data_IF_731611673921
#
_entry.id   IF_731611673921
#
_cell.length_a   1.000
_cell.length_b   1.000
_cell.length_c   1.000
_cell.angle_alpha   90.00
_cell.angle_beta   90.00
_cell.angle_gamma   90.00
#
_symmetry.space_group_name_H-M   'P 1'
#
loop_
_entity.id
_entity.type
_entity.pdbx_description
1 polymer ?
#
# COMPACT_ATOMS: atom_id res chain seq x y z
N UNK A 1 -0.71 8.54 -3.78
CA UNK A 1 -0.15 7.14 -4.14
C UNK A 1 1.52 7.24 -4.79
N UNK A 2 2.63 7.12 -3.51
CA UNK A 2 3.75 7.25 -3.77
C UNK A 2 3.99 6.84 -4.95
N UNK A 3 4.65 7.07 -6.35
CA UNK A 3 4.82 6.40 -7.50
C UNK A 3 5.78 5.43 -7.28
N UNK A 4 5.26 4.43 -7.88
CA UNK A 4 6.57 3.23 -7.62
C UNK A 4 7.42 3.08 -9.15
N UNK A 5 8.32 2.82 -8.53
CA UNK A 5 9.50 2.51 -9.87
C UNK A 5 9.34 1.10 -10.26
N UNK A 6 9.24 0.17 -10.74
CA UNK A 6 10.51 -1.41 -11.03
C UNK A 6 11.79 -1.36 -11.47
N UNK A 7 12.30 -1.36 -10.64
CA UNK A 7 13.93 -1.25 -10.75
C UNK A 7 14.38 -2.77 -11.65
N UNK A 8 15.56 -2.33 -12.33
CA UNK A 8 15.75 -4.06 -12.90
C UNK A 8 16.14 -4.42 -11.86
N UNK A 9 15.55 -6.26 -12.35
CA UNK A 9 15.93 -7.78 -11.80
C UNK A 9 17.45 -7.79 -12.16
N UNK A 10 18.65 -7.33 -11.19
CA UNK A 10 19.80 -7.66 -11.09
C UNK A 10 20.44 -8.29 -12.18
N UNK A 11 20.60 -7.25 -13.15
CA UNK A 11 21.32 -6.96 -14.45
C UNK A 11 21.31 -7.95 -15.53
N UNK A 12 19.73 -8.46 -15.54
CA UNK A 12 19.72 -9.68 -16.61
C UNK A 12 18.52 -9.27 -17.00
N UNK A 13 17.34 -8.52 -16.68
CA UNK A 13 16.14 -8.41 -17.82
C UNK A 13 15.85 -7.16 -17.06
N UNK A 14 15.62 -6.38 -17.90
CA UNK A 14 14.94 -4.61 -18.08
C UNK A 14 13.07 -5.30 -18.14
N UNK A 15 12.69 -5.04 -17.17
CA UNK A 15 11.20 -5.09 -17.09
C UNK A 15 10.85 -3.42 -17.88
N UNK A 16 9.83 -3.91 -19.01
CA UNK A 16 9.30 -2.69 -19.65
C UNK A 16 8.94 -1.52 -18.74
N UNK A 17 9.24 -0.18 -18.73
CA UNK A 17 8.83 0.71 -17.36
C UNK A 17 9.96 0.88 -16.66
N UNK A 18 10.86 -0.07 -16.21
CA UNK A 18 12.27 0.04 -15.48
C UNK A 18 12.81 1.58 -15.45
N UNK A 19 12.69 2.51 -14.71
CA UNK A 19 13.13 3.67 -14.68
C UNK A 19 12.32 4.64 -14.95
N UNK A 20 11.17 4.25 -15.13
CA UNK A 20 9.90 5.28 -15.59
C UNK A 20 9.13 5.59 -14.02
N UNK A 21 8.28 6.46 -13.74
CA UNK A 21 7.39 6.70 -13.01
C UNK A 21 6.06 6.08 -13.46
N UNK A 22 5.31 4.97 -12.20
CA UNK A 22 4.22 4.43 -12.66
C UNK A 22 2.64 5.53 -13.34
N UNK A 23 3.43 7.12 -12.76
CA UNK A 23 2.44 7.91 -12.80
C UNK A 23 3.19 9.22 -13.65
N UNK A 24 1.66 9.53 -14.25
CA UNK A 24 2.02 11.11 -15.53
C UNK A 24 1.06 11.99 -14.99
N UNK A 25 1.42 13.28 -15.84
CA UNK A 25 0.39 14.27 -16.09
C UNK A 25 0.90 14.92 -16.88
N UNK A 26 -0.07 15.02 -17.76
CA UNK A 26 -0.21 15.75 -19.78
C UNK A 26 1.24 15.36 -20.20
N UNK A 27 1.63 13.71 -20.15
CA UNK A 27 2.20 13.20 -20.61
C UNK A 27 3.89 12.81 -19.89
N UNK A 28 3.89 13.80 -19.30
CA UNK A 28 5.22 13.88 -18.04
C UNK A 28 5.19 12.74 -17.06
N UNK A 29 6.48 12.10 -16.94
CA UNK A 29 6.51 11.35 -15.48
C UNK A 29 6.44 11.80 -14.26
N UNK A 30 5.33 11.68 -13.26
CA UNK A 30 5.71 12.53 -11.81
C UNK A 30 7.22 11.97 -11.40
N UNK A 31 7.83 12.83 -10.44
CA UNK A 31 8.35 12.19 -9.57
C UNK A 31 8.31 11.04 -8.68
N UNK A 32 8.98 10.06 -8.27
CA UNK A 32 8.67 9.49 -7.27
C UNK A 32 9.79 8.24 -6.75
N UNK A 33 9.14 7.81 -5.75
CA UNK A 33 10.25 6.77 -4.78
C UNK A 33 10.58 5.30 -5.55
N UNK A 34 12.05 5.50 -6.09
CA UNK A 34 12.29 4.15 -6.37
C UNK A 34 12.39 3.45 -5.85
N UNK A 35 11.68 2.06 -6.60
CA UNK A 35 11.04 0.73 -5.77
C UNK A 35 12.27 -0.30 -5.51
N UNK A 36 13.07 -0.88 -4.72
CA UNK A 36 13.88 -1.60 -3.47
C UNK A 36 13.92 -2.94 -4.36
N UNK A 37 14.07 -3.09 -5.91
CA UNK A 37 14.07 -4.62 -6.58
C UNK A 37 15.02 -5.67 -6.16
N UNK A 38 15.97 -5.03 -5.50
CA UNK A 38 17.41 -5.62 -5.55
C UNK A 38 17.63 -6.61 -4.77
N UNK A 39 17.02 -7.16 -3.95
CA UNK A 39 16.50 -7.97 -2.92
C UNK A 39 15.91 -9.64 -3.13
N UNK A 40 16.34 -10.25 -3.50
CA UNK A 40 16.23 -11.78 -3.60
C UNK A 40 16.08 -12.31 -2.93
N UNK A 41 16.66 -12.02 -1.43
CA UNK A 41 16.03 -12.54 -0.12
C UNK A 41 15.14 -12.44 0.04
N UNK A 42 14.38 -11.07 0.01
CA UNK A 42 12.62 -11.13 0.27
C UNK A 42 11.98 -12.06 -0.65
N UNK A 43 11.98 -12.64 -1.49
CA UNK A 43 11.29 -13.44 -2.37
C UNK A 43 11.69 -15.03 -1.45
N UNK A 44 12.55 -15.00 -1.42
CA UNK A 44 13.13 -16.19 -0.90
C UNK A 44 12.42 -16.51 0.93
N UNK A 45 12.44 -15.13 1.56
CA UNK A 45 11.81 -15.38 2.94
C UNK A 45 10.23 -15.03 2.68
N UNK A 46 9.94 -14.67 1.97
CA UNK A 46 8.24 -15.26 1.39
C UNK A 46 7.52 -16.50 1.60
N UNK A 47 8.29 -17.05 0.60
CA UNK A 47 8.13 -18.25 0.01
C UNK A 47 8.25 -19.18 1.39
N UNK A 48 8.94 -19.17 1.95
CA UNK A 48 9.78 -20.00 3.74
C UNK A 48 8.71 -19.45 4.30
N UNK A 49 7.74 -18.42 4.74
CA UNK A 49 6.68 -18.03 5.69
C UNK A 49 5.45 -18.45 4.96
N UNK A 50 5.72 -18.60 3.76
CA UNK A 50 3.77 -19.31 2.92
C UNK A 50 4.31 -20.32 3.32
N UNK A 51 5.12 -21.31 3.85
CA UNK A 51 5.07 -22.79 3.98
C UNK A 51 4.95 -22.78 5.77
N UNK A 52 5.48 -22.14 6.16
CA UNK A 52 4.99 -22.36 7.51
C UNK A 52 3.45 -21.83 8.28
N UNK A 53 2.40 -21.15 6.85
CA UNK A 53 1.21 -21.00 7.36
C UNK A 53 1.36 -19.33 7.68
N UNK A 54 2.22 -18.28 7.28
CA UNK A 54 2.57 -16.71 6.96
C UNK A 54 1.46 -16.36 5.84
N UNK A 55 1.88 -15.11 5.20
CA UNK A 55 1.43 -14.53 4.62
C UNK A 55 1.93 -15.28 3.21
N UNK A 56 1.05 -15.71 1.87
CA UNK A 56 1.15 -15.80 0.66
C UNK A 56 1.69 -14.92 0.00
N UNK A 57 1.74 -13.40 0.20
CA UNK A 57 2.02 -12.21 -0.60
C UNK A 57 2.48 -11.41 0.46
N UNK A 58 3.68 -10.84 0.47
CA UNK A 58 4.45 -9.71 1.27
C UNK A 58 5.47 -9.14 0.57
N UNK A 59 5.11 -7.64 0.83
CA UNK A 59 5.61 -6.60 0.28
C UNK A 59 6.37 -5.62 0.81
N UNK A 60 5.43 -5.07 2.07
CA UNK A 60 6.08 -4.56 3.35
C UNK A 60 7.40 -3.92 3.04
N UNK A 61 8.48 -5.40 3.59
CA UNK A 61 10.04 -5.07 3.55
C UNK A 61 10.69 -4.04 2.99
N UNK A 62 10.35 -4.70 1.07
CA UNK A 62 10.65 -3.67 0.08
C UNK A 62 10.68 -2.42 0.25
N UNK A 63 9.28 -1.80 0.63
CA UNK A 63 8.85 -0.26 0.55
C UNK A 63 9.72 0.27 2.08
N UNK A 64 9.73 -0.48 2.75
CA UNK A 64 10.67 0.19 4.29
C UNK A 64 11.96 0.33 4.01
N UNK A 65 12.50 -1.09 2.98
CA UNK A 65 14.08 -0.72 2.26
C UNK A 65 13.99 0.44 1.09
N UNK A 66 13.22 0.22 0.57
CA UNK A 66 13.14 1.71 -0.39
C UNK A 66 13.39 2.98 -0.11
N UNK A 67 12.59 3.25 1.04
CA UNK A 67 12.46 4.22 1.46
C UNK A 67 14.01 4.71 2.25
N UNK A 68 14.07 3.76 3.36
CA UNK A 68 15.64 3.76 3.58
C UNK A 68 16.95 3.89 2.80
N UNK A 69 16.56 3.63 1.61
CA UNK A 69 17.44 3.33 0.08
C UNK A 69 17.23 4.92 -0.18
N UNK A 70 16.44 5.29 -0.47
CA UNK A 70 16.33 6.80 -1.31
C UNK A 70 14.95 7.45 -0.04
N UNK A 71 15.45 8.40 0.81
CA UNK A 71 14.93 9.57 1.52
C UNK A 71 13.97 10.15 0.51
N UNK A 72 12.51 10.02 0.78
CA UNK A 72 11.60 10.41 0.70
C UNK A 72 12.06 12.03 0.00
N UNK A 73 11.72 12.81 -0.84
CA UNK A 73 12.03 14.40 -1.66
C UNK A 73 10.82 14.97 -1.69
N UNK A 74 10.56 16.33 -1.26
CA UNK A 74 8.83 16.98 -1.41
C UNK A 74 8.20 16.49 -2.46
N UNK A 75 8.69 16.93 -3.53
CA UNK A 75 8.62 16.46 -4.94
C UNK A 75 7.68 14.95 -5.37
N UNK A 76 8.30 13.96 -4.85
CA UNK A 76 8.01 13.02 -4.87
C UNK A 76 6.76 12.55 -3.78
N UNK A 77 5.90 13.18 -2.70
CA UNK A 77 4.86 13.46 -2.44
C UNK A 77 4.00 13.79 -3.07
N UNK A 78 2.70 12.82 -2.91
CA UNK A 78 1.39 13.00 -3.66
C UNK A 78 0.64 14.61 -2.33
N UNK A 79 0.55 15.42 -2.88
CA UNK A 79 0.07 17.07 -3.11
C UNK A 79 -1.59 16.92 -2.60
N UNK A 80 -1.23 16.33 -1.02
CA UNK A 80 -3.08 15.79 -0.75
C UNK A 80 -3.86 16.94 -0.07
N UNK A 81 -2.89 18.41 0.02
CA UNK A 81 -3.40 19.54 0.68
C UNK A 81 -4.03 20.01 -0.30
N UNK A 82 -3.71 19.20 -1.58
CA UNK A 82 -4.59 20.27 -2.99
C UNK A 82 -5.65 20.16 -3.49
N UNK A 83 -5.97 18.80 -2.84
CA UNK A 83 -7.12 18.01 -3.10
C UNK A 83 -8.11 19.29 -2.76
N UNK A 84 -9.51 19.38 -3.55
CA UNK A 84 -10.59 20.03 -3.12
C UNK A 84 -11.80 18.63 -3.00
N UNK A 85 -12.54 18.53 -1.99
CA UNK A 85 -13.85 18.11 -1.57
C UNK A 85 -13.54 16.89 -0.19
N UNK A 86 -13.90 15.63 -1.33
CA UNK A 86 -13.89 14.72 0.52
C UNK A 86 -12.50 13.59 0.09
N UNK A 87 -11.97 13.49 1.32
CA UNK A 87 -10.82 12.61 1.21
C UNK A 87 -10.91 11.41 2.35
N UNK A 88 -10.90 10.20 2.27
CA UNK A 88 -11.33 9.37 2.91
C UNK A 88 -9.96 8.14 2.55
N UNK A 89 -9.43 7.97 3.77
CA UNK A 89 -7.70 7.39 4.25
C UNK A 89 -7.90 6.47 4.90
N UNK A 90 -8.04 5.36 4.72
CA UNK A 90 -8.25 3.32 4.79
C UNK A 90 -7.01 2.59 4.92
N UNK A 91 -6.52 1.87 6.39
CA UNK A 91 -5.63 1.20 6.86
C UNK A 91 -5.35 0.49 7.12
N UNK A 92 -4.39 -0.73 7.40
CA UNK A 92 -4.39 -1.54 8.69
C UNK A 92 -3.23 -1.58 9.43
N UNK A 93 -2.70 -1.73 10.30
CA UNK A 93 -1.49 -1.98 11.56
C UNK A 93 -0.99 -3.55 10.77
N UNK A 94 -1.97 -4.21 10.27
CA UNK A 94 -1.52 -6.10 10.00
C UNK A 94 -1.42 -5.83 8.58
N UNK A 95 -1.34 -4.51 7.75
CA UNK A 95 -1.11 -4.66 6.01
C UNK A 95 0.45 -5.00 5.87
N UNK A 96 0.77 -6.42 5.05
CA UNK A 96 1.94 -6.78 5.31
C UNK A 96 2.48 -6.45 3.75
N UNK A 97 1.47 -5.77 2.73
CA UNK A 97 2.11 -5.41 1.55
C UNK A 97 2.40 -3.85 1.60
N UNK A 98 1.72 -3.18 2.22
CA UNK A 98 2.63 -1.56 2.40
C UNK A 98 2.43 -1.23 4.06
N UNK A 99 2.88 -0.43 4.47
CA UNK A 99 3.34 0.54 5.64
C UNK A 99 1.88 1.62 5.46
N UNK A 100 0.59 1.22 5.52
CA UNK A 100 -0.62 1.79 5.31
C UNK A 100 -0.90 3.09 6.91
N UNK A 101 -0.44 2.26 7.69
CA UNK A 101 -0.96 3.15 8.96
C UNK A 101 0.25 4.08 8.59
N UNK A 102 0.87 3.91 8.84
CA UNK A 102 2.24 4.86 8.41
C UNK A 102 2.29 5.69 7.21
N UNK A 103 1.93 5.63 6.23
CA UNK A 103 1.23 6.59 5.49
C UNK A 103 0.44 7.24 5.68
N UNK A 104 -0.55 6.85 6.38
CA UNK A 104 -2.22 7.96 6.56
C UNK A 104 -1.46 8.72 7.53
N UNK A 105 -1.28 8.19 8.48
CA UNK A 105 -0.08 9.29 9.77
C UNK A 105 0.47 10.66 9.24
N UNK A 106 1.16 10.60 7.94
CA UNK A 106 2.20 10.83 7.07
C UNK A 106 1.32 11.85 6.35
N UNK A 107 0.20 11.54 5.65
CA UNK A 107 -0.93 12.59 5.25
C UNK A 107 -1.70 13.14 6.00
N UNK A 108 -2.31 12.43 7.36
CA UNK A 108 -2.18 13.40 8.13
C UNK A 108 -1.88 14.97 8.51
N UNK A 109 -0.58 14.23 9.10
CA UNK A 109 0.83 15.34 9.67
C UNK A 109 0.60 16.20 8.50
N UNK A 110 0.66 16.41 6.76
CA UNK A 110 0.94 16.90 6.29
C UNK A 110 -0.26 17.77 6.12
N UNK A 111 -1.41 17.39 6.61
CA UNK A 111 -2.84 18.48 6.41
C UNK A 111 -2.44 19.23 7.36
N UNK A 112 -2.03 18.75 8.25
CA UNK A 112 -2.00 19.67 9.72
C UNK A 112 -0.60 20.76 9.52
N UNK A 113 0.44 20.99 8.81
CA UNK A 113 0.96 21.58 8.80
C UNK A 113 0.54 22.43 7.43
N UNK A 114 -0.35 21.82 6.60
CA UNK A 114 -0.64 23.17 5.66
C UNK A 114 -1.80 23.49 5.39
N UNK A 115 -2.54 24.68 5.26
CA UNK A 115 -3.67 25.11 4.44
C UNK A 115 -4.36 24.09 3.30
N UNK A 116 -5.64 23.53 3.90
CA UNK A 116 -6.12 22.67 2.73
C UNK A 116 -7.57 23.40 2.64
N UNK A 117 -8.36 22.59 1.48
CA UNK A 117 -10.32 22.49 2.00
C UNK A 117 -10.85 22.07 1.90
N UNK A 118 -9.99 20.44 1.81
CA UNK A 118 -10.25 18.88 1.67
C UNK A 118 -11.35 18.84 3.25
N UNK A 119 -12.43 17.90 3.06
CA UNK A 119 -12.72 17.78 4.51
C UNK A 119 -12.22 15.78 4.44
N UNK A 120 -11.81 15.74 5.73
CA UNK A 120 -10.44 14.10 5.80
C UNK A 120 -11.28 13.52 7.10
N UNK A 121 -11.51 12.12 6.66
CA UNK A 121 -11.99 11.03 7.38
C UNK A 121 -10.55 10.02 7.38
N UNK A 122 -10.11 9.30 8.16
CA UNK A 122 -9.52 8.01 8.25
C UNK A 122 -9.65 7.32 9.28
N UNK A 123 -9.65 6.42 9.07
CA UNK A 123 -9.94 4.87 9.72
C UNK A 123 -8.32 3.73 9.29
N UNK A 124 -8.12 3.23 10.91
CA UNK A 124 -6.70 2.85 10.95
C UNK A 124 -6.81 1.41 12.02
N UNK A 125 -7.62 0.20 11.06
CA UNK A 125 -7.62 -1.08 11.90
C UNK A 125 -6.63 -1.49 12.43
N UNK A 126 -6.84 -2.21 13.53
CA UNK A 126 -5.75 -2.86 14.23
C UNK A 126 -5.88 -4.13 13.48
N UNK A 127 -6.80 -4.54 13.39
CA UNK A 127 -6.96 -6.38 12.56
C UNK A 127 -7.77 -6.17 11.47
N UNK A 128 -6.66 -5.81 10.57
CA UNK A 128 -7.73 -5.63 9.50
C UNK A 128 -6.21 -6.24 7.93
N UNK A 129 -6.38 -6.35 6.82
CA UNK A 129 -5.38 -7.20 5.76
C UNK A 129 -5.48 -5.46 4.62
N UNK A 130 -4.29 -5.65 3.84
CA UNK A 130 -4.52 -4.49 2.49
C UNK A 130 -5.90 -4.67 1.94
N UNK A 131 -6.48 -5.61 2.31
CA UNK A 131 -7.66 -5.36 1.29
C UNK A 131 -8.88 -5.20 2.16
N UNK A 132 -8.74 -4.17 2.81
CA UNK A 132 -9.43 -3.24 3.47
C UNK A 132 -10.81 -2.67 2.71
N UNK A 133 -11.47 -2.84 1.77
CA UNK A 133 -12.29 -2.35 0.92
C UNK A 133 -13.78 -2.44 1.44
N UNK A 134 -14.75 -1.65 1.48
CA UNK A 134 -15.72 -1.83 1.49
C UNK A 134 -16.62 -2.42 0.86
N UNK A 135 -17.17 -3.76 1.79
CA UNK A 135 -17.92 -4.90 1.77
C UNK A 135 -18.95 -5.01 0.45
N UNK A 136 -19.71 -3.92 0.38
CA UNK A 136 -20.06 -3.71 -1.35
C UNK A 136 -19.56 -3.33 -2.09
N UNK A 137 -18.25 -3.27 -2.20
CA UNK A 137 -17.66 -2.78 -3.19
C UNK A 137 -16.81 -4.15 -3.84
N UNK A 138 -16.55 -5.05 -2.84
CA UNK A 138 -15.86 -6.26 -3.01
C UNK A 138 -16.67 -7.35 -3.86
N UNK A 139 -17.98 -7.36 -3.24
CA UNK A 139 -18.52 -7.77 -3.74
C UNK A 139 -18.96 -8.01 -5.12
N UNK A 140 -19.38 -6.82 -5.41
CA UNK A 140 -19.80 -6.29 -7.14
C UNK A 140 -17.94 -6.83 -7.60
N UNK A 141 -16.93 -6.80 -7.19
CA UNK A 141 -15.67 -7.25 -7.80
C UNK A 141 -15.57 -8.57 -7.91
N UNK A 142 -15.74 -9.22 -6.87
CA UNK A 142 -15.71 -10.54 -6.63
C UNK A 142 -17.07 -11.37 -5.71
N UNK A 143 -17.47 -12.10 -6.64
CA UNK A 143 -19.06 -12.74 -6.09
C UNK A 143 -18.85 -13.60 -4.93
N UNK A 144 -17.75 -14.18 -4.43
CA UNK A 144 -17.37 -14.69 -3.88
C UNK A 144 -16.75 -13.60 -2.41
N UNK A 145 -16.88 -12.76 -2.06
CA UNK A 145 -16.88 -11.82 -1.03
C UNK A 145 -15.15 -11.97 -0.67
N UNK A 146 -14.99 -10.91 0.36
CA UNK A 146 -13.79 -10.59 0.60
C UNK A 146 -13.63 -11.24 1.36
N UNK A 147 -14.15 -12.08 1.87
CA UNK A 147 -13.29 -13.03 3.14
C UNK A 147 -12.57 -13.96 2.53
N UNK A 148 -12.29 -14.34 1.29
CA UNK A 148 -11.79 -15.19 0.17
C UNK A 148 -10.28 -14.28 0.19
N UNK A 149 -10.13 -12.95 -0.32
CA UNK A 149 -9.44 -12.08 -0.64
C UNK A 149 -8.56 -11.80 0.79
N UNK A 150 -8.82 -12.17 2.09
CA UNK A 150 -8.12 -11.79 3.15
C UNK A 150 -7.57 -13.12 3.56
N UNK A 151 -7.86 -13.99 3.42
CA UNK A 151 -7.56 -15.80 3.51
C UNK A 151 -6.11 -15.72 3.16
N UNK A 152 -5.56 -15.21 2.04
CA UNK A 152 -4.17 -14.66 1.82
C UNK A 152 -3.07 -14.20 2.69
N UNK A 153 -3.50 -13.71 3.53
CA UNK A 153 -2.93 -13.08 4.57
C UNK A 153 -2.99 -13.89 5.95
N UNK A 154 -2.27 -13.79 6.28
CA UNK A 154 -2.17 -14.82 8.40
C UNK A 154 -2.87 -13.61 9.23
N UNK A 155 -2.92 -12.55 9.02
CA UNK A 155 -4.04 -11.53 10.28
C UNK A 155 -5.68 -11.97 9.38
N UNK A 156 -5.54 -11.76 8.39
CA UNK A 156 -7.15 -12.51 8.13
C UNK A 156 -7.89 -13.93 8.28
N UNK A 157 -6.49 -14.91 8.28
CA UNK A 157 -6.99 -16.16 8.56
C UNK A 157 -7.14 -16.47 10.44
N UNK A 158 -5.83 -15.42 11.03
CA UNK A 158 -5.99 -15.27 12.33
C UNK A 158 -7.27 -14.21 13.31
N UNK A 159 -7.46 -13.26 12.42
CA UNK A 159 -8.92 -12.32 12.70
C UNK A 159 -9.67 -12.26 11.59
N UNK A 160 -10.74 -13.35 11.40
CA UNK A 160 -11.63 -12.88 9.79
C UNK A 160 -12.84 -12.30 10.42
N UNK A 161 -13.17 -11.91 11.58
CA UNK A 161 -14.54 -11.24 12.19
C UNK A 161 -14.00 -9.83 12.17
N UNK A 162 -12.81 -9.59 12.74
CA UNK A 162 -12.41 -8.35 12.60
C UNK A 162 -11.88 -7.44 11.50
N UNK A 163 -11.31 -8.87 10.73
CA UNK A 163 -11.42 -8.41 8.85
C UNK A 163 -12.46 -8.21 8.57
N UNK A 164 -13.43 -8.67 8.38
CA UNK A 164 -14.81 -8.85 7.84
C UNK A 164 -15.55 -7.22 8.95
N UNK A 165 -15.37 -7.22 9.92
CA UNK A 165 -15.82 -6.21 10.76
C UNK A 165 -15.37 -4.77 10.16
N UNK A 166 -14.12 -4.59 9.48
CA UNK A 166 -13.50 -3.70 9.54
C UNK A 166 -13.98 -3.07 7.63
N UNK A 167 -14.18 -4.23 7.06
CA UNK A 167 -14.92 -3.96 5.57
C UNK A 167 -16.54 -3.28 5.49
N UNK A 168 -17.07 -3.65 6.54
CA UNK A 168 -18.69 -2.92 7.14
C UNK A 168 -18.52 -1.97 7.76
N UNK A 169 -17.90 -1.57 8.76
CA UNK A 169 -17.86 -0.27 9.17
C UNK A 169 -17.37 0.88 8.10
N UNK A 170 -17.13 0.89 6.87
CA UNK A 170 -16.37 1.76 5.70
C UNK A 170 -18.10 1.86 4.90
#
# INVERSE_FOLDING_TARGET
>A
MEGFYQGKRDGQTEWPGDGESSASWEGKPLPYLPYAYRHPEYGKKMKEEAKKGGDLIASREIFVASEKAHPIREEEFIKIERIKGKLLLIGAEDDVLWETEKYIKRMEKRLAEREHTCEVESYIYEHATHFVFPEGMVKTILPVGGDLLTRVFAAGRKFPKECKAARIDI
#
